data_IF_707561625081
#
_entry.id   IF_707561625081
#
_cell.length_a   1.000
_cell.length_b   1.000
_cell.length_c   1.000
_cell.angle_alpha   90.00
_cell.angle_beta   90.00
_cell.angle_gamma   90.00
#
_symmetry.space_group_name_H-M   'P 1'
#
loop_
_entity.id
_entity.type
_entity.pdbx_description
1 polymer ?
#
# COMPACT_ATOMS: atom_id res chain seq x y z
N UNK A 1 47.83 -27.46 53.09
CA UNK A 1 46.83 -28.89 53.60
C UNK A 1 45.67 -27.69 53.84
N UNK A 2 44.50 -27.83 53.24
CA UNK A 2 43.59 -28.47 52.27
C UNK A 2 43.34 -27.98 50.76
N UNK A 3 43.89 -28.88 49.77
CA UNK A 3 43.32 -28.85 48.18
C UNK A 3 41.90 -29.38 48.36
N UNK A 4 41.11 -28.72 47.93
CA UNK A 4 39.46 -30.10 47.65
C UNK A 4 39.15 -29.06 46.18
N UNK A 5 39.45 -29.93 45.28
CA UNK A 5 38.52 -29.79 43.73
C UNK A 5 37.39 -30.50 43.79
N UNK A 6 36.41 -29.64 42.90
CA UNK A 6 34.88 -30.29 43.02
C UNK A 6 34.27 -29.83 41.58
N UNK A 7 34.45 -30.37 40.54
CA UNK A 7 33.66 -30.64 39.25
C UNK A 7 32.40 -29.60 38.92
N UNK A 8 32.65 -29.49 37.89
CA UNK A 8 31.81 -28.31 36.94
C UNK A 8 30.76 -29.23 36.71
N UNK A 9 29.59 -29.09 37.38
CA UNK A 9 27.73 -29.24 36.46
C UNK A 9 27.77 -28.49 35.23
N UNK A 10 27.57 -29.21 33.95
CA UNK A 10 27.44 -29.49 32.50
C UNK A 10 25.90 -28.61 32.30
N UNK A 11 26.25 -27.53 31.52
CA UNK A 11 25.17 -26.68 31.22
C UNK A 11 23.30 -27.30 31.11
N UNK A 12 22.67 -26.95 32.14
CA UNK A 12 21.07 -27.42 31.94
C UNK A 12 20.30 -25.43 31.88
N UNK A 13 20.61 -25.22 30.87
CA UNK A 13 19.40 -23.59 30.19
C UNK A 13 18.57 -24.88 29.45
N UNK A 14 17.55 -25.15 30.65
CA UNK A 14 16.24 -25.21 30.11
C UNK A 14 15.33 -24.21 29.73
N UNK A 15 15.85 -23.55 28.47
CA UNK A 15 15.14 -22.10 27.98
C UNK A 15 13.33 -22.83 27.51
N UNK A 16 12.64 -22.92 28.48
CA UNK A 16 11.43 -22.87 27.82
C UNK A 16 11.17 -21.77 26.24
N UNK A 17 11.17 -22.67 25.36
CA UNK A 17 10.61 -21.89 23.99
C UNK A 17 9.14 -21.79 24.10
N UNK A 18 8.72 -20.15 25.04
CA UNK A 18 7.42 -19.57 24.63
C UNK A 18 7.14 -19.09 22.85
N UNK A 19 6.72 -20.11 22.61
CA UNK A 19 5.83 -19.67 21.87
C UNK A 19 4.81 -18.50 21.69
N UNK A 20 5.59 -16.91 21.54
CA UNK A 20 5.04 -16.12 21.31
C UNK A 20 4.08 -15.69 19.69
N UNK A 21 3.21 -15.73 19.83
CA UNK A 21 2.29 -15.42 19.21
C UNK A 21 2.29 -14.40 18.53
N UNK A 22 3.13 -14.32 16.98
CA UNK A 22 3.54 -13.91 16.62
C UNK A 22 2.66 -12.47 16.00
N UNK A 23 3.05 -11.33 16.46
CA UNK A 23 2.08 -9.98 16.33
C UNK A 23 2.44 -9.33 15.54
N UNK A 24 2.05 -10.38 13.95
CA UNK A 24 2.27 -9.49 12.66
C UNK A 24 0.91 -9.20 12.55
N UNK A 25 -0.47 -9.47 13.36
CA UNK A 25 -1.99 -9.00 13.25
C UNK A 25 -2.56 -7.61 13.73
N UNK A 26 -1.01 -6.51 14.28
CA UNK A 26 -1.93 -5.54 14.94
C UNK A 26 -1.49 -5.00 14.04
N UNK A 27 -1.06 -4.28 13.17
CA UNK A 27 -1.07 -3.40 12.10
C UNK A 27 -2.09 -3.42 10.36
N UNK A 28 -2.33 -4.13 10.46
CA UNK A 28 -2.98 -4.94 9.43
C UNK A 28 -4.72 -4.24 9.48
N UNK A 29 -4.97 -5.04 10.37
CA UNK A 29 -6.58 -4.63 11.31
C UNK A 29 -7.11 -2.87 11.58
N UNK A 30 -5.95 -2.20 11.86
CA UNK A 30 -6.57 -0.92 11.69
C UNK A 30 -6.06 0.47 11.15
N UNK A 31 -5.92 -0.04 9.89
CA UNK A 31 -5.13 1.15 8.95
C UNK A 31 -6.32 0.06 7.81
N UNK A 32 -7.81 -0.03 7.33
CA UNK A 32 -8.56 0.43 6.48
C UNK A 32 -7.90 1.27 5.62
N UNK A 33 -6.63 1.41 4.85
CA UNK A 33 -6.51 1.85 3.98
C UNK A 33 -7.25 2.07 2.86
N UNK A 34 -7.81 3.21 2.27
CA UNK A 34 -8.48 3.47 0.64
C UNK A 34 -7.52 2.98 -0.23
N UNK A 35 -7.92 1.77 -0.74
CA UNK A 35 -7.70 1.10 -2.13
C UNK A 35 -7.87 1.34 -3.16
N UNK A 36 -7.96 2.96 -3.67
CA UNK A 36 -8.52 3.13 -5.13
C UNK A 36 -8.80 2.12 -6.34
N UNK A 37 -7.55 1.48 -6.57
CA UNK A 37 -7.61 0.63 -7.55
C UNK A 37 -6.63 -0.64 -7.69
N UNK A 38 -7.00 -1.76 -8.34
CA UNK A 38 -6.57 -3.25 -8.09
C UNK A 38 -6.25 -3.45 -9.39
N UNK A 39 -6.16 -5.21 -9.36
CA UNK A 39 -5.29 -5.98 -10.42
C UNK A 39 -4.35 -5.15 -11.56
N UNK A 40 -5.08 -5.26 -12.47
CA UNK A 40 -3.85 -4.94 -13.79
C UNK A 40 -3.92 -2.88 -13.93
N UNK A 41 -5.10 -2.02 -13.05
CA UNK A 41 -5.56 -0.72 -13.05
C UNK A 41 -4.77 -0.80 -11.62
N UNK A 42 -3.55 -1.32 -11.15
CA UNK A 42 -3.44 -0.78 -9.82
C UNK A 42 -2.57 0.58 -9.47
N UNK A 43 -2.59 1.70 -10.52
CA UNK A 43 -1.96 2.96 -10.10
C UNK A 43 -2.88 3.83 -10.35
N UNK A 44 -2.77 4.50 -9.27
CA UNK A 44 -3.89 5.94 -9.27
C UNK A 44 -3.33 7.15 -9.51
N UNK A 45 -4.11 7.75 -10.29
CA UNK A 45 -3.68 8.99 -11.17
C UNK A 45 -4.74 9.79 -11.25
N UNK A 46 -4.46 10.84 -11.43
CA UNK A 46 -5.20 12.29 -11.88
C UNK A 46 -5.07 12.24 -13.59
N UNK A 47 -6.26 12.79 -14.45
CA UNK A 47 -6.02 12.29 -15.72
C UNK A 47 -6.84 13.33 -15.93
N UNK A 48 -6.64 13.97 -17.68
CA UNK A 48 -7.46 14.57 -17.72
C UNK A 48 -8.07 13.81 -19.23
N UNK A 49 -9.39 13.84 -19.61
CA UNK A 49 -10.06 12.97 -20.91
C UNK A 49 -9.67 13.88 -21.56
N UNK A 50 -9.77 13.09 -23.62
CA UNK A 50 -9.69 13.79 -24.32
C UNK A 50 -10.97 14.49 -24.99
N UNK A 51 -11.22 15.53 -25.66
CA UNK A 51 -12.49 15.93 -26.00
C UNK A 51 -13.38 14.94 -26.56
N UNK A 52 -13.32 13.32 -26.96
CA UNK A 52 -14.10 12.61 -27.45
C UNK A 52 -14.02 11.87 -26.31
N UNK A 53 -13.66 11.86 -25.00
CA UNK A 53 -13.62 11.16 -23.18
C UNK A 53 -13.56 9.67 -23.63
N UNK A 54 -12.74 9.33 -24.82
CA UNK A 54 -11.97 8.11 -25.25
C UNK A 54 -10.88 7.44 -24.18
N UNK A 55 -10.01 8.48 -24.33
CA UNK A 55 -8.54 8.34 -23.78
C UNK A 55 -8.20 9.48 -23.01
N UNK A 56 -7.54 8.85 -21.53
CA UNK A 56 -6.85 9.78 -21.17
C UNK A 56 -4.93 10.14 -21.72
N UNK A 57 -5.04 11.28 -21.55
CA UNK A 57 -4.15 11.92 -22.66
C UNK A 57 -2.93 12.84 -21.75
N UNK A 58 -3.39 12.94 -20.31
CA UNK A 58 -2.60 13.72 -19.60
C UNK A 58 -2.89 12.86 -18.16
N UNK A 59 -1.98 12.01 -17.58
CA UNK A 59 -1.76 11.48 -16.33
C UNK A 59 -0.97 12.01 -15.44
N UNK A 60 -0.89 12.07 -14.43
CA UNK A 60 -0.08 12.32 -13.34
C UNK A 60 -0.44 11.93 -11.44
N UNK A 61 0.82 11.83 -10.87
CA UNK A 61 0.30 10.95 -9.78
C UNK A 61 -0.19 12.14 -9.32
N UNK A 62 -1.38 11.99 -8.23
CA UNK A 62 -2.52 12.58 -7.20
C UNK A 62 -1.16 13.60 -6.39
N UNK A 63 -1.41 14.60 -6.31
CA UNK A 63 -0.50 15.62 -5.10
C UNK A 63 -0.99 14.99 -3.65
N UNK A 64 -1.83 14.20 -3.53
CA UNK A 64 -1.44 13.74 -2.12
C UNK A 64 -2.33 12.50 -2.17
N UNK A 65 -2.32 11.47 -1.30
CA UNK A 65 -2.50 10.23 -1.18
C UNK A 65 -4.08 10.39 -0.77
N UNK A 66 -4.80 9.83 -1.54
CA UNK A 66 -6.32 9.70 -1.13
C UNK A 66 -6.42 8.68 0.40
N UNK A 67 -7.59 9.52 0.91
CA UNK A 67 -7.97 8.49 2.31
C UNK A 67 -9.32 8.28 2.16
N UNK A 68 -10.19 8.38 0.84
CA UNK A 68 -11.46 7.92 0.17
C UNK A 68 -11.55 8.12 -1.00
N UNK A 69 -12.24 8.03 -2.06
CA UNK A 69 -13.02 8.30 -3.37
C UNK A 69 -13.66 9.04 -3.03
N UNK A 70 -14.03 10.38 -2.32
CA UNK A 70 -14.43 11.28 -2.61
C UNK A 70 -13.52 12.56 -2.22
N UNK A 71 -12.46 12.20 -1.65
CA UNK A 71 -10.82 12.80 -1.45
C UNK A 71 -9.91 12.87 -3.09
N UNK A 72 -10.31 11.33 -3.04
CA UNK A 72 -9.82 11.25 -4.81
C UNK A 72 -10.01 12.14 -5.70
N UNK A 73 -11.53 11.90 -5.56
CA UNK A 73 -12.01 12.97 -7.12
C UNK A 73 -11.38 13.93 -6.40
N UNK A 74 -11.95 14.72 -5.31
CA UNK A 74 -11.60 16.39 -5.13
C UNK A 74 -10.02 16.67 -5.35
N UNK A 75 -9.30 15.83 -4.63
CA UNK A 75 -7.62 15.89 -5.30
C UNK A 75 -7.14 16.18 -6.40
N UNK A 76 -8.19 15.59 -7.47
CA UNK A 76 -7.69 15.55 -8.53
C UNK A 76 -8.95 16.57 -9.46
N UNK A 77 -9.88 17.07 -8.90
CA UNK A 77 -10.70 18.15 -9.53
C UNK A 77 -9.94 19.20 -9.00
N UNK A 78 -9.07 19.35 -7.97
CA UNK A 78 -8.51 21.02 -7.69
C UNK A 78 -7.39 21.14 -9.00
N UNK A 79 -7.23 20.07 -9.79
CA UNK A 79 -6.06 20.33 -10.79
C UNK A 79 -6.90 20.63 -11.75
N UNK A 80 -8.20 20.18 -12.18
CA UNK A 80 -9.14 20.19 -13.21
C UNK A 80 -9.02 19.26 -14.11
N UNK A 81 -8.86 18.01 -13.15
CA UNK A 81 -8.58 16.41 -13.79
C UNK A 81 -9.26 15.60 -12.64
N UNK A 82 -9.53 14.57 -13.28
CA UNK A 82 -10.21 13.17 -13.10
C UNK A 82 -9.50 12.07 -12.23
N UNK A 83 -10.00 11.78 -10.92
CA UNK A 83 -9.33 10.44 -10.74
C UNK A 83 -9.83 9.03 -11.34
N UNK A 84 -8.48 8.47 -11.71
CA UNK A 84 -8.57 7.27 -12.52
C UNK A 84 -7.74 6.03 -11.75
N UNK A 85 -8.13 4.65 -12.28
CA UNK A 85 -7.06 4.04 -12.03
C UNK A 85 -6.27 3.68 -13.28
N UNK A 86 -5.03 3.63 -13.74
CA UNK A 86 -4.83 3.17 -14.94
C UNK A 86 -3.47 1.95 -14.71
N UNK A 87 -3.00 1.45 -15.65
CA UNK A 87 -1.90 0.08 -15.91
C UNK A 87 -0.42 1.49 -16.45
N UNK A 88 0.49 0.93 -15.41
CA UNK A 88 1.73 1.02 -15.70
C UNK A 88 2.42 0.04 -16.51
N UNK A 89 2.72 0.28 -17.85
CA UNK A 89 4.12 1.20 -17.59
C UNK A 89 4.15 2.30 -18.98
N UNK A 90 3.03 2.73 -19.43
CA UNK A 90 3.04 3.88 -20.31
C UNK A 90 2.29 4.90 -19.77
N UNK A 91 2.21 5.54 -19.07
CA UNK A 91 1.42 6.93 -18.61
C UNK A 91 0.56 8.13 -19.99
N UNK A 92 1.78 7.57 -21.15
CA UNK A 92 1.51 8.42 -21.97
C UNK A 92 1.21 8.64 -23.46
N UNK A 93 0.63 7.19 -23.98
CA UNK A 93 0.36 6.59 -25.17
C UNK A 93 -0.50 6.46 -25.58
N UNK A 94 -2.11 7.23 -24.53
CA UNK A 94 -3.45 6.73 -24.57
C UNK A 94 -3.62 6.05 -23.42
N UNK A 95 -3.68 5.96 -21.86
CA UNK A 95 -3.58 5.21 -20.95
C UNK A 95 -4.98 4.48 -20.94
N UNK A 96 -5.10 3.08 -21.05
CA UNK A 96 -6.52 2.33 -20.37
C UNK A 96 -6.56 2.56 -18.98
N UNK A 97 -7.29 3.43 -18.42
CA UNK A 97 -7.73 3.80 -17.01
C UNK A 97 -9.39 3.61 -17.26
N UNK A 98 -9.39 3.20 -15.52
CA UNK A 98 -11.05 2.70 -15.43
C UNK A 98 -11.10 3.61 -14.15
N UNK A 99 -12.47 4.00 -13.59
CA UNK A 99 -13.37 4.57 -12.53
C UNK A 99 -12.34 3.45 -11.20
N UNK A 100 -12.23 4.77 -10.19
CA UNK A 100 -11.61 4.34 -9.19
C UNK A 100 -12.98 3.68 -8.36
N UNK A 101 -12.53 2.92 -7.06
CA UNK A 101 -13.60 2.71 -6.82
C UNK A 101 -14.52 2.99 -5.85
N UNK A 102 -15.71 3.52 -6.14
CA UNK A 102 -16.16 4.41 -4.80
C UNK A 102 -16.54 6.18 -5.39
N UNK A 103 -15.85 6.10 -6.62
CA UNK A 103 -15.84 7.39 -7.63
C UNK A 103 -16.92 7.61 -8.16
#
# INVERSE_FOLDING_TARGET
MKITPIILPAALWSTLATALPSQHSQLEQRQAFYEPCSGLYGSAQCCATDVLGLANVDCGVPVTTPSNATDFSSICAAIGQRARCCVLPILDQGVLCQTPSGV
#
